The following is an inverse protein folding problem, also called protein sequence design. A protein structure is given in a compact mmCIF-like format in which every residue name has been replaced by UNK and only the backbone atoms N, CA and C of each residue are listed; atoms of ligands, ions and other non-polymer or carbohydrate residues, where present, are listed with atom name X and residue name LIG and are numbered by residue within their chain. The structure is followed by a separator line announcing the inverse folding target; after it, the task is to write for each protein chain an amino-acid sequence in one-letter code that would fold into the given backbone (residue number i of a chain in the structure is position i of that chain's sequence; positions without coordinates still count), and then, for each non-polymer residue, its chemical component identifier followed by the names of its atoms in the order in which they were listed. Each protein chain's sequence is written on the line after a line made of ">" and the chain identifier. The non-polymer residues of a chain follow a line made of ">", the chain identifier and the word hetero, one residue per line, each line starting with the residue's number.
data_IF_457933630871
#
_entry.id   IF_457933630871
#
_cell.length_a   1.000
_cell.length_b   1.000
_cell.length_c   1.000
_cell.angle_alpha   90.00
_cell.angle_beta   90.00
_cell.angle_gamma   90.00
#
_symmetry.space_group_name_H-M   'P 1'
#
loop_
_entity.id
_entity.type
_entity.pdbx_description
1 polymer ?
#
# COMPACT_ATOMS: atom_id res chain seq x y z
N UNK A 1 -25.04 21.21 -37.67
CA UNK A 1 -24.32 21.83 -36.54
C UNK A 1 -24.04 20.56 -35.69
N UNK A 2 -23.20 19.84 -35.69
CA UNK A 2 -23.30 18.66 -34.42
C UNK A 2 -22.72 19.34 -33.41
N UNK A 3 -22.56 18.91 -32.17
CA UNK A 3 -22.35 19.01 -30.65
C UNK A 3 -20.99 18.08 -30.56
N UNK A 4 -19.98 18.79 -30.43
CA UNK A 4 -18.62 17.68 -30.32
C UNK A 4 -18.52 18.48 -28.53
N UNK A 5 -18.35 17.71 -27.88
CA UNK A 5 -17.31 17.20 -26.27
C UNK A 5 -16.49 16.69 -26.03
N UNK A 6 -15.22 17.38 -25.58
CA UNK A 6 -14.32 16.64 -25.81
C UNK A 6 -13.76 16.65 -24.17
N UNK A 7 -13.44 15.21 -23.70
CA UNK A 7 -13.29 14.47 -22.42
C UNK A 7 -11.46 14.78 -21.73
N UNK A 8 -11.38 15.17 -20.60
CA UNK A 8 -9.76 14.62 -20.58
C UNK A 8 -8.98 15.50 -21.17
N UNK A 9 -7.82 15.11 -21.81
CA UNK A 9 -6.31 15.75 -22.11
C UNK A 9 -6.77 16.15 -23.64
N UNK A 10 -8.28 15.23 -24.15
CA UNK A 10 -8.47 16.08 -25.26
C UNK A 10 -9.44 17.78 -25.39
N UNK A 11 -9.48 18.41 -24.49
CA UNK A 11 -9.53 19.20 -23.65
C UNK A 11 -8.56 20.58 -24.47
N UNK A 12 -6.84 20.31 -24.53
CA UNK A 12 -6.19 20.79 -25.52
C UNK A 12 -5.75 20.98 -26.88
N UNK A 13 -6.96 20.49 -27.04
CA UNK A 13 -6.65 20.64 -28.87
C UNK A 13 -8.33 21.48 -29.17
N UNK A 14 -8.76 22.04 -28.05
CA UNK A 14 -9.99 23.16 -28.55
C UNK A 14 -9.99 24.18 -27.27
N UNK A 15 -10.56 24.98 -27.79
CA UNK A 15 -10.67 26.47 -26.30
C UNK A 15 -12.03 25.74 -26.43
N UNK A 16 -12.44 25.26 -25.09
CA UNK A 16 -13.83 25.39 -24.80
C UNK A 16 -14.32 23.60 -24.20
N UNK A 17 -15.14 23.53 -23.27
CA UNK A 17 -15.65 22.11 -23.02
C UNK A 17 -16.31 21.84 -23.97
N UNK A 18 -17.00 22.42 -25.59
CA UNK A 18 -18.21 21.78 -26.19
C UNK A 18 -17.92 23.01 -27.35
N UNK A 19 -17.85 22.18 -28.58
CA UNK A 19 -17.99 23.01 -30.03
C UNK A 19 -18.66 22.61 -30.72
N UNK A 20 -19.50 23.63 -31.53
CA UNK A 20 -20.57 23.17 -32.76
C UNK A 20 -19.26 23.01 -33.96
N UNK A 21 -19.59 21.69 -34.54
CA UNK A 21 -19.14 21.68 -35.74
C UNK A 21 -19.73 21.26 -36.90
N UNK A 22 -19.57 21.57 -37.80
CA UNK A 22 -20.21 20.99 -39.72
C UNK A 22 -19.64 19.86 -39.45
N UNK A 23 -21.13 18.86 -39.43
CA UNK A 23 -21.14 17.36 -39.64
C UNK A 23 -21.67 16.65 -39.70
N UNK A 24 -22.86 17.21 -40.54
CA UNK A 24 -23.92 16.45 -41.33
C UNK A 24 -23.65 15.53 -42.29
N UNK A 25 -23.82 14.60 -42.17
CA UNK A 25 -23.20 13.77 -43.38
C UNK A 25 -21.82 13.20 -43.71
N UNK A 26 -21.24 13.60 -42.49
CA UNK A 26 -19.89 13.11 -41.95
C UNK A 26 -19.71 12.12 -41.49
N UNK A 27 -18.62 11.21 -41.47
CA UNK A 27 -18.01 10.04 -40.10
C UNK A 27 -17.67 10.88 -39.16
N UNK A 28 -17.70 10.34 -38.10
CA UNK A 28 -16.64 10.90 -36.94
C UNK A 28 -15.68 10.84 -36.88
N UNK A 29 -14.70 10.13 -37.84
CA UNK A 29 -13.22 9.86 -37.68
C UNK A 29 -12.88 11.33 -38.81
N UNK A 30 -13.81 11.99 -39.91
CA UNK A 30 -13.89 13.04 -40.79
C UNK A 30 -13.96 14.29 -39.99
N UNK A 31 -15.03 14.34 -38.94
CA UNK A 31 -14.85 15.63 -37.81
C UNK A 31 -13.95 15.43 -37.26
N UNK A 32 -13.74 14.62 -36.34
CA UNK A 32 -12.31 14.45 -35.67
C UNK A 32 -11.47 15.15 -36.54
N UNK A 33 -10.88 14.40 -37.38
CA UNK A 33 -9.73 15.15 -38.35
C UNK A 33 -10.06 16.24 -38.93
N UNK A 34 -11.00 17.39 -39.31
CA UNK A 34 -11.48 18.28 -39.52
C UNK A 34 -11.06 19.58 -38.33
N UNK A 35 -10.86 19.15 -36.72
CA UNK A 35 -11.15 19.82 -35.85
C UNK A 35 -9.40 19.70 -35.26
N UNK A 36 -8.88 18.93 -36.03
CA UNK A 36 -7.13 18.65 -35.85
C UNK A 36 -6.99 17.54 -34.44
N UNK A 37 -8.21 16.54 -34.52
CA UNK A 37 -7.83 15.65 -33.25
C UNK A 37 -7.04 14.32 -33.86
N UNK A 38 -6.16 14.16 -33.45
CA UNK A 38 -5.07 13.01 -34.32
C UNK A 38 -5.82 11.43 -33.60
N UNK A 39 -6.14 10.43 -34.75
CA UNK A 39 -6.96 9.38 -33.90
C UNK A 39 -6.19 9.00 -32.82
N UNK A 40 -4.80 9.03 -32.72
CA UNK A 40 -4.23 7.72 -31.46
C UNK A 40 -4.41 8.38 -30.21
N UNK A 41 -5.37 9.76 -30.10
CA UNK A 41 -5.15 10.31 -28.78
C UNK A 41 -6.61 10.55 -28.16
N UNK A 42 -7.56 9.63 -29.32
CA UNK A 42 -9.05 8.97 -29.06
C UNK A 42 -8.86 7.55 -28.92
N UNK A 43 -9.89 7.28 -27.82
CA UNK A 43 -10.09 5.82 -27.47
C UNK A 43 -11.80 5.74 -28.14
N UNK A 44 -12.79 6.12 -27.19
CA UNK A 44 -13.75 5.82 -27.63
C UNK A 44 -14.79 7.25 -27.96
N UNK A 45 -15.85 6.52 -28.57
CA UNK A 45 -16.84 8.01 -29.47
C UNK A 45 -18.63 7.49 -28.84
N UNK A 46 -19.01 8.46 -28.18
CA UNK A 46 -20.58 8.02 -27.57
C UNK A 46 -21.26 8.82 -28.20
N UNK A 47 -21.86 8.67 -29.47
CA UNK A 47 -23.00 9.58 -30.21
C UNK A 47 -24.41 9.40 -29.37
N UNK A 48 -24.67 10.50 -29.10
CA UNK A 48 -26.42 10.55 -28.74
C UNK A 48 -26.33 10.05 -27.10
N UNK A 49 -25.43 9.10 -26.38
CA UNK A 49 -25.60 8.55 -25.62
C UNK A 49 -24.85 7.25 -25.58
N UNK A 50 -24.87 6.51 -27.11
CA UNK A 50 -24.93 5.31 -27.32
C UNK A 50 -23.55 5.41 -27.68
N UNK A 51 -22.56 4.29 -27.63
CA UNK A 51 -21.08 3.86 -28.53
C UNK A 51 -21.36 3.86 -29.58
N UNK A 52 -20.80 4.22 -30.20
CA UNK A 52 -20.21 4.26 -31.88
C UNK A 52 -19.13 4.17 -32.44
N UNK A 53 -18.66 3.71 -33.90
CA UNK A 53 -17.50 3.24 -34.55
C UNK A 53 -17.03 4.83 -35.14
N UNK A 54 -15.80 4.61 -35.53
CA UNK A 54 -15.42 5.98 -35.89
C UNK A 54 -16.12 6.35 -37.63
N UNK A 55 -16.50 5.21 -38.15
CA UNK A 55 -17.22 4.95 -39.55
C UNK A 55 -18.58 5.90 -39.03
N UNK A 56 -19.11 5.81 -38.15
CA UNK A 56 -20.49 6.06 -37.92
C UNK A 56 -20.55 7.99 -38.77
N UNK A 57 -21.91 8.01 -39.14
CA UNK A 57 -22.29 8.82 -39.60
C UNK A 57 -23.02 9.78 -39.13
N UNK A 58 -22.65 10.99 -38.63
CA UNK A 58 -23.09 12.27 -37.76
C UNK A 58 -24.72 12.79 -39.22
N UNK A 59 -25.00 13.36 -37.98
CA UNK A 59 -26.98 14.20 -38.23
C UNK A 59 -26.56 15.79 -37.93
N UNK A 60 -27.07 16.37 -38.40
CA UNK A 60 -27.37 17.46 -37.68
C UNK A 60 -28.30 17.72 -36.57
N UNK A 61 -27.38 18.73 -35.78
CA UNK A 61 -28.51 17.94 -33.62
C UNK A 61 -27.77 16.94 -33.32
N UNK A 62 -26.94 15.91 -33.53
CA UNK A 62 -26.33 15.05 -32.53
C UNK A 62 -25.11 15.39 -31.87
N UNK A 63 -25.37 14.96 -30.88
CA UNK A 63 -24.15 15.42 -29.62
C UNK A 63 -23.11 14.21 -29.75
N UNK A 64 -21.57 14.47 -29.95
CA UNK A 64 -20.76 13.72 -30.20
C UNK A 64 -19.70 13.67 -28.99
N UNK A 65 -19.70 12.84 -28.09
CA UNK A 65 -18.16 12.98 -26.97
C UNK A 65 -17.31 12.22 -27.56
N UNK A 66 -16.18 12.65 -26.99
CA UNK A 66 -15.21 11.80 -27.67
C UNK A 66 -14.28 11.76 -26.17
N UNK A 67 -13.90 10.54 -26.03
CA UNK A 67 -13.20 9.96 -24.69
C UNK A 67 -11.35 9.92 -25.27
N UNK A 68 -10.68 10.31 -24.42
CA UNK A 68 -9.14 10.35 -25.03
C UNK A 68 -8.91 8.96 -24.88
N UNK A 69 -7.74 8.59 -26.33
CA UNK A 69 -7.18 7.36 -26.10
C UNK A 69 -6.13 7.62 -24.40
N UNK A 70 -6.72 6.67 -23.80
CA UNK A 70 -5.65 5.78 -22.71
C UNK A 70 -4.62 5.70 -23.43
N UNK A 71 -3.49 6.16 -23.34
CA UNK A 71 -2.06 5.61 -23.96
C UNK A 71 -1.78 4.51 -23.14
N UNK A 72 -2.10 3.07 -24.07
CA UNK A 72 -1.77 2.00 -23.43
C UNK A 72 -2.13 1.56 -22.26
N UNK A 73 -3.40 0.73 -21.88
CA UNK A 73 -4.18 -0.34 -21.00
C UNK A 73 -3.46 -0.21 -19.54
N UNK A 74 -3.11 1.27 -18.75
CA UNK A 74 -4.20 1.18 -17.31
C UNK A 74 -4.74 2.75 -17.41
N UNK A 75 -6.04 2.72 -16.89
CA UNK A 75 -6.82 4.22 -15.66
C UNK A 75 -5.62 4.85 -15.39
N UNK A 76 -4.85 5.80 -15.93
CA UNK A 76 -4.06 6.55 -14.81
C UNK A 76 -4.42 6.50 -13.44
N UNK A 77 -3.54 6.35 -12.84
CA UNK A 77 -3.56 6.13 -11.15
C UNK A 77 -4.09 7.55 -10.37
N UNK A 78 -4.30 7.27 -9.14
CA UNK A 78 -4.49 8.63 -8.54
C UNK A 78 -3.37 9.70 -8.08
N UNK A 79 -2.04 9.34 -8.55
CA UNK A 79 -0.92 9.93 -8.37
C UNK A 79 -0.32 9.37 -9.46
N UNK A 80 -1.10 9.59 -10.47
CA UNK A 80 -0.28 9.78 -11.96
C UNK A 80 0.32 11.37 -12.80
N UNK A 81 1.12 11.62 -12.66
CA UNK A 81 2.24 12.54 -13.13
C UNK A 81 2.68 13.32 -11.94
N UNK A 82 2.67 12.36 -10.30
CA UNK A 82 3.41 12.85 -9.16
C UNK A 82 4.88 12.42 -9.02
N UNK A 83 6.16 12.62 -9.00
CA UNK A 83 7.13 12.31 -9.34
C UNK A 83 7.85 12.08 -7.52
N UNK A 84 8.26 10.92 -7.66
CA UNK A 84 8.94 10.88 -6.20
C UNK A 84 10.20 10.35 -6.15
N UNK A 85 11.24 10.77 -5.58
CA UNK A 85 12.71 10.25 -5.24
C UNK A 85 13.05 9.78 -3.93
N UNK A 86 13.13 8.11 -4.53
CA UNK A 86 13.16 7.23 -3.20
C UNK A 86 14.29 6.89 -2.84
N UNK A 87 14.99 7.61 -1.80
CA UNK A 87 16.24 7.79 -1.06
C UNK A 87 16.20 6.17 -0.27
N UNK A 88 15.19 5.93 -0.11
CA UNK A 88 15.19 4.85 0.81
C UNK A 88 15.63 3.40 0.99
N UNK A 89 15.76 2.96 1.67
CA UNK A 89 16.37 1.19 2.26
C UNK A 89 15.64 0.09 3.40
N UNK A 90 15.82 -0.35 3.26
CA UNK A 90 14.96 -1.68 3.80
C UNK A 90 13.77 -2.01 3.82
N UNK A 91 12.84 -1.64 4.34
CA UNK A 91 11.38 -1.94 4.40
C UNK A 91 10.41 -0.48 4.69
N UNK A 92 10.64 0.27 5.74
CA UNK A 92 9.92 0.95 5.91
C UNK A 92 9.70 1.85 5.08
N UNK A 93 10.48 2.61 4.73
CA UNK A 93 10.52 3.60 3.06
C UNK A 93 10.26 3.04 1.62
N UNK A 94 10.61 2.14 1.63
CA UNK A 94 10.56 1.39 0.35
C UNK A 94 8.97 0.93 0.30
N UNK A 95 8.35 0.51 1.53
CA UNK A 95 6.82 0.05 1.32
C UNK A 95 6.11 1.19 0.75
N UNK A 96 6.40 2.83 2.11
CA UNK A 96 5.85 3.81 2.22
C UNK A 96 6.26 4.06 0.34
N UNK A 97 7.10 3.67 -0.91
CA UNK A 97 7.27 4.08 -1.79
C UNK A 97 6.46 3.16 -2.34
N UNK A 98 6.39 2.05 -2.53
CA UNK A 98 5.61 1.47 -2.93
C UNK A 98 3.86 1.48 -2.80
N UNK A 99 3.62 2.14 -2.14
CA UNK A 99 2.08 2.39 -2.05
C UNK A 99 2.07 3.40 -3.07
N UNK A 100 2.73 4.52 -3.26
CA UNK A 100 2.63 5.54 -3.76
C UNK A 100 2.91 4.89 -5.39
N UNK A 101 3.99 4.24 -5.77
CA UNK A 101 3.58 3.62 -6.83
C UNK A 101 2.93 2.91 -7.04
N UNK A 102 2.13 2.12 -6.55
CA UNK A 102 0.59 1.04 -7.01
C UNK A 102 -0.07 2.19 -7.40
N UNK A 103 -0.22 3.26 -6.44
CA UNK A 103 -0.93 4.42 -6.93
C UNK A 103 -1.18 5.46 -8.24
N UNK A 104 -0.13 4.95 -8.51
CA UNK A 104 0.29 5.47 -9.95
C UNK A 104 1.57 6.65 -10.24
N UNK A 105 2.26 6.96 -9.26
CA UNK A 105 3.19 8.00 -9.06
C UNK A 105 4.72 7.28 -9.56
N UNK A 106 5.52 8.22 -10.63
CA UNK A 106 7.09 7.89 -10.93
C UNK A 106 7.61 7.75 -10.09
N UNK A 107 7.85 6.51 -8.99
CA UNK A 107 9.27 6.64 -7.88
C UNK A 107 10.45 5.86 -8.70
N UNK A 108 11.40 7.41 -8.45
CA UNK A 108 13.01 6.72 -9.09
C UNK A 108 13.96 6.58 -7.71
N UNK A 109 13.83 5.22 -7.94
CA UNK A 109 14.53 4.52 -6.39
C UNK A 109 16.40 4.58 -6.35
N UNK A 110 17.03 5.14 -6.00
CA UNK A 110 18.30 5.70 -6.46
C UNK A 110 18.72 4.77 -5.28
N UNK A 111 19.66 4.04 -5.59
CA UNK A 111 20.75 2.70 -5.16
C UNK A 111 21.87 3.59 -5.15
N UNK A 112 23.17 2.53 -4.23
CA UNK A 112 24.57 2.81 -4.04
C UNK A 112 25.13 1.72 -5.38
N UNK A 113 25.80 2.03 -6.25
CA UNK A 113 26.59 1.82 -7.27
C UNK A 113 27.11 0.33 -6.56
N UNK A 114 27.01 -0.99 -7.37
CA UNK A 114 27.64 -2.42 -7.23
C UNK A 114 27.00 -2.87 -6.21
N UNK A 115 26.32 -1.90 -5.20
CA UNK A 115 25.50 -3.07 -4.07
C UNK A 115 24.22 -2.94 -3.45
N UNK A 116 23.68 -1.73 -4.08
CA UNK A 116 21.96 -1.48 -4.23
C UNK A 116 21.48 -1.72 -2.89
N UNK A 117 20.19 -1.64 -2.60
CA UNK A 117 19.43 -1.69 -1.41
C UNK A 117 20.04 -3.16 -0.68
N UNK A 118 20.13 -3.07 0.55
CA UNK A 118 21.02 -4.16 1.26
C UNK A 118 19.89 -5.67 1.24
N UNK A 119 18.32 -4.99 1.04
CA UNK A 119 17.42 -6.02 0.90
C UNK A 119 17.97 -6.98 -0.45
N UNK A 120 18.65 -6.30 -1.24
CA UNK A 120 18.97 -7.15 -2.38
C UNK A 120 19.92 -8.54 -2.12
N UNK A 121 20.74 -8.41 -0.96
CA UNK A 121 21.32 -9.24 -0.45
C UNK A 121 20.62 -10.25 1.08
N UNK A 122 19.31 -9.73 1.39
CA UNK A 122 18.70 -10.56 2.28
C UNK A 122 18.10 -11.68 1.97
N UNK A 123 19.02 -12.71 2.04
CA UNK A 123 18.07 -14.14 1.24
C UNK A 123 18.64 -15.25 2.48
N UNK A 124 18.61 -16.26 2.51
CA UNK A 124 17.04 -17.15 1.95
C UNK A 124 15.91 -16.20 2.07
N UNK A 125 14.62 -16.50 1.47
CA UNK A 125 15.07 -17.50 0.17
C UNK A 125 15.39 -16.73 -1.00
N UNK A 126 16.01 -17.15 -1.97
CA UNK A 126 16.47 -16.65 -3.86
C UNK A 126 15.65 -16.89 -4.44
N UNK A 127 14.98 -16.52 -5.44
CA UNK A 127 14.36 -16.89 -6.76
C UNK A 127 15.18 -16.64 -8.02
N UNK A 128 15.71 -17.31 -7.88
CA UNK A 128 16.45 -17.52 -9.71
C UNK A 128 17.86 -16.36 -9.30
N UNK A 129 18.34 -16.14 -8.23
CA UNK A 129 19.59 -15.49 -7.50
C UNK A 129 19.13 -13.78 -6.77
N UNK A 130 17.58 -14.13 -7.49
CA UNK A 130 17.21 -12.44 -6.76
C UNK A 130 16.50 -12.70 -5.12
N UNK A 131 17.01 -11.86 -4.84
CA UNK A 131 16.22 -11.96 -3.00
C UNK A 131 14.61 -11.61 -2.92
N UNK A 132 13.65 -12.61 -2.30
CA UNK A 132 12.28 -12.71 -2.75
C UNK A 132 12.02 -11.40 -1.85
N UNK A 133 12.63 -11.03 -0.77
CA UNK A 133 12.48 -9.75 0.08
C UNK A 133 12.81 -8.62 -0.76
N UNK A 134 13.72 -8.29 -1.57
CA UNK A 134 13.50 -7.07 -2.23
C UNK A 134 12.49 -7.21 -3.64
N UNK A 135 12.20 -8.47 -3.82
CA UNK A 135 10.97 -8.42 -4.63
C UNK A 135 9.48 -8.60 -4.42
N UNK A 136 9.22 -8.24 -3.08
CA UNK A 136 8.18 -7.86 -2.65
C UNK A 136 7.45 -6.58 -2.65
N UNK A 137 8.91 -6.08 -2.58
CA UNK A 137 8.78 -4.35 -1.79
C UNK A 137 9.19 -3.45 -2.79
N UNK A 138 9.33 -3.79 -4.40
CA UNK A 138 9.97 -2.50 -5.44
C UNK A 138 9.30 -2.63 -6.32
N UNK A 139 7.97 -3.34 -6.92
CA UNK A 139 7.64 -3.44 -7.98
C UNK A 139 6.60 -1.79 -8.14
N UNK A 140 6.73 -1.53 -9.59
CA UNK A 140 5.93 -0.53 -10.04
C UNK A 140 7.24 0.83 -10.18
N UNK A 141 8.56 0.80 -9.30
CA UNK A 141 9.70 1.21 -9.23
C UNK A 141 10.72 1.20 -10.33
N UNK A 142 11.72 2.64 -10.83
CA UNK A 142 12.74 2.39 -11.76
C UNK A 142 13.91 2.94 -10.89
N UNK A 143 14.95 2.10 -10.95
CA UNK A 143 16.07 2.04 -10.13
C UNK A 143 17.31 2.55 -11.07
N UNK A 144 17.86 2.96 -10.63
CA UNK A 144 19.34 4.02 -10.87
C UNK A 144 20.77 3.87 -9.77
N UNK A 145 21.55 3.88 -10.28
CA UNK A 145 22.41 3.98 -9.00
C UNK A 145 23.05 5.12 -9.51
N UNK A 146 23.34 5.83 -8.23
CA UNK A 146 23.68 6.98 -7.75
C UNK A 146 24.84 7.05 -6.55
N UNK A 147 26.36 7.17 -6.47
CA UNK A 147 26.95 7.78 -5.47
C UNK A 147 26.91 9.15 -4.51
N UNK A 148 26.10 9.17 -3.84
CA UNK A 148 25.96 10.76 -3.00
C UNK A 148 27.20 10.88 -2.09
N UNK A 149 28.20 10.25 -1.87
CA UNK A 149 29.33 10.72 -1.63
C UNK A 149 30.14 11.68 -2.91
N UNK A 150 30.24 11.04 -4.23
CA UNK A 150 30.71 11.97 -5.12
C UNK A 150 30.26 12.95 -5.18
N UNK A 151 31.04 14.43 -5.67
CA UNK A 151 30.58 15.47 -5.84
C UNK A 151 29.48 15.54 -7.28
N UNK A 152 29.77 14.66 -8.44
CA UNK A 152 29.15 14.75 -9.55
C UNK A 152 27.66 14.14 -9.23
N UNK A 153 28.06 12.81 -8.19
CA UNK A 153 26.42 12.28 -8.04
C UNK A 153 26.16 13.59 -7.05
N UNK A 154 26.07 14.17 -6.54
CA UNK A 154 25.37 15.70 -5.51
C UNK A 154 24.67 15.81 -6.80
N UNK A 155 25.09 16.70 -7.96
CA UNK A 155 24.91 17.30 -9.16
C UNK A 155 23.59 16.52 -9.54
N UNK A 156 24.36 15.19 -9.66
CA UNK A 156 22.66 14.52 -10.80
C UNK A 156 21.39 14.17 -9.42
N UNK A 157 21.47 14.29 -7.87
CA UNK A 157 20.93 14.09 -7.21
C UNK A 157 20.01 15.46 -7.25
N UNK A 158 20.74 16.61 -7.26
CA UNK A 158 20.48 18.11 -7.39
C UNK A 158 18.89 18.42 -8.90
N UNK A 159 19.51 17.77 -9.57
CA UNK A 159 18.62 17.20 -10.62
C UNK A 159 17.56 16.78 -10.69
N UNK A 160 17.51 15.75 -9.73
CA UNK A 160 16.38 15.02 -9.59
C UNK A 160 15.70 15.61 -8.73
N UNK A 161 15.85 15.98 -7.84
CA UNK A 161 15.06 16.84 -6.81
C UNK A 161 14.28 18.45 -7.57
N UNK A 162 14.94 18.72 -8.76
CA UNK A 162 14.79 19.89 -9.86
C UNK A 162 13.23 19.05 -9.93
N UNK A 163 12.35 19.54 -10.08
CA UNK A 163 10.85 19.21 -10.64
C UNK A 163 9.94 17.82 -10.23
N UNK A 164 11.06 17.24 -9.33
CA UNK A 164 10.29 16.40 -8.08
C UNK A 164 9.07 16.62 -7.08
N UNK A 165 7.97 16.18 -7.06
CA UNK A 165 7.01 16.44 -5.90
C UNK A 165 7.29 15.77 -4.77
N UNK A 166 7.69 14.99 -4.52
CA UNK A 166 7.91 13.99 -3.23
C UNK A 166 9.53 13.77 -3.50
N UNK A 167 10.06 13.57 -1.90
CA UNK A 167 11.44 13.35 -1.73
C UNK A 167 11.19 12.12 -0.29
N UNK A 168 11.92 10.81 -0.65
CA UNK A 168 11.97 10.21 0.52
C UNK A 168 12.96 9.83 1.22
N UNK A 169 13.31 9.55 1.90
CA UNK A 169 14.58 9.21 2.87
C UNK A 169 14.35 8.39 4.31
N UNK A 170 15.23 7.22 4.54
CA UNK A 170 14.76 6.66 5.68
C UNK A 170 16.34 6.22 6.27
N UNK A 171 17.53 7.40 5.95
CA UNK A 171 18.45 6.99 6.57
C UNK A 171 18.42 7.77 8.17
N UNK A 172 19.58 7.45 8.81
CA UNK A 172 19.50 7.86 10.16
C UNK A 172 19.77 9.06 10.35
N UNK A 173 19.14 9.75 11.31
CA UNK A 173 19.12 11.54 11.25
C UNK A 173 20.50 12.11 11.49
N UNK A 174 20.33 13.10 10.11
CA UNK A 174 21.66 14.06 9.99
C UNK A 174 22.51 12.94 8.83
N UNK A 175 22.20 12.00 7.97
CA UNK A 175 23.11 11.68 7.33
C UNK A 175 22.84 11.87 5.94
N UNK A 176 21.54 12.69 6.03
CA UNK A 176 20.88 13.32 4.74
C UNK A 176 21.34 14.86 4.44
N UNK A 177 21.53 15.51 5.39
CA UNK A 177 22.06 16.84 5.58
C UNK A 177 23.84 16.53 5.20
N UNK A 178 24.57 15.41 5.99
CA UNK A 178 26.21 15.49 5.54
C UNK A 178 25.95 15.02 4.12
N UNK A 179 25.20 14.44 2.94
CA UNK A 179 25.62 14.48 1.60
C UNK A 179 24.86 16.08 1.21
N UNK A 180 24.49 17.09 2.05
CA UNK A 180 24.55 18.37 1.66
C UNK A 180 22.68 18.53 1.61
N UNK A 181 22.03 17.27 1.79
CA UNK A 181 20.73 17.65 1.08
C UNK A 181 19.57 17.62 2.51
N UNK A 182 20.05 18.92 3.28
CA UNK A 182 18.67 18.92 4.41
C UNK A 182 17.76 19.56 3.86
N UNK A 183 16.72 19.00 4.50
CA UNK A 183 15.31 19.56 3.88
C UNK A 183 14.86 20.76 3.55
N UNK A 184 15.95 21.80 4.11
CA UNK A 184 15.35 23.19 3.39
C UNK A 184 16.50 23.58 2.36
N UNK A 185 17.63 22.60 2.09
CA UNK A 185 18.24 22.46 0.86
C UNK A 185 17.41 22.15 -0.31
N UNK A 186 16.85 21.17 -0.24
CA UNK A 186 15.88 20.31 -0.95
C UNK A 186 14.64 21.56 -1.54
N UNK A 187 13.86 21.95 -0.55
CA UNK A 187 12.89 22.92 -0.39
C UNK A 187 13.75 24.08 -1.31
N UNK A 188 14.54 24.59 -0.59
CA UNK A 188 15.62 25.46 -2.03
C UNK A 188 15.50 25.76 -3.52
N UNK A 189 15.90 24.19 -3.82
CA UNK A 189 16.26 23.38 -5.09
C UNK A 189 14.29 23.73 -5.84
N UNK A 190 13.69 22.67 -4.94
CA UNK A 190 12.01 22.62 -5.48
C UNK A 190 10.83 23.48 -4.43
N UNK A 191 10.43 24.29 -3.96
CA UNK A 191 9.92 24.50 -3.18
C UNK A 191 8.61 24.24 -2.87
N UNK A 192 8.06 23.74 -4.23
CA UNK A 192 7.18 22.46 -3.77
C UNK A 192 6.90 21.12 -3.16
N UNK A 193 8.19 21.14 -3.58
CA UNK A 193 8.75 19.38 -3.52
C UNK A 193 8.12 18.97 -1.28
N UNK A 194 7.66 17.62 -1.53
CA UNK A 194 7.55 17.21 -0.16
C UNK A 194 8.35 16.46 0.51
N UNK A 195 8.93 17.11 1.63
CA UNK A 195 10.25 15.85 2.08
C UNK A 195 9.65 14.98 3.25
N UNK A 196 9.70 13.65 2.48
CA UNK A 196 9.54 12.99 4.06
C UNK A 196 10.80 12.10 4.46
N UNK A 197 10.58 11.93 6.00
CA UNK A 197 11.78 11.27 6.32
C UNK A 197 11.39 10.14 8.01
N UNK A 198 11.52 9.03 7.48
CA UNK A 198 11.34 7.63 8.19
C UNK A 198 12.49 7.48 9.33
N UNK A 199 11.91 7.48 10.18
CA UNK A 199 12.88 7.00 11.26
C UNK A 199 12.77 6.41 12.29
N UNK A 200 12.95 5.77 13.46
CA UNK A 200 13.29 4.82 14.35
C UNK A 200 12.36 5.59 15.42
N UNK A 201 13.07 7.00 15.78
CA UNK A 201 12.07 7.71 17.17
C UNK A 201 12.57 9.45 16.92
N UNK A 202 12.45 9.50 15.34
CA UNK A 202 12.22 11.39 14.95
C UNK A 202 13.63 11.61 14.89
N UNK A 203 13.33 12.49 14.33
CA UNK A 203 14.84 13.63 13.49
C UNK A 203 15.01 14.41 14.61
N UNK A 204 14.62 14.61 16.20
CA UNK A 204 14.91 15.53 16.96
C UNK A 204 14.96 14.72 18.35
N UNK A 205 15.15 14.95 19.50
CA UNK A 205 14.80 14.66 21.54
C UNK A 205 15.59 13.52 21.01
N UNK A 206 15.81 13.16 22.72
CA UNK A 206 16.20 11.58 23.30
C UNK A 206 16.75 10.76 22.32
N UNK A 207 15.88 9.96 21.26
CA UNK A 207 15.98 8.79 20.58
C UNK A 207 16.69 8.90 19.31
N UNK A 208 17.11 10.41 18.61
CA UNK A 208 17.49 10.88 17.49
C UNK A 208 18.68 9.85 17.52
N UNK A 209 19.53 9.62 18.25
CA UNK A 209 20.85 8.62 17.97
C UNK A 209 20.84 7.38 17.74
N UNK A 210 19.40 6.95 18.40
CA UNK A 210 19.47 5.17 18.61
C UNK A 210 18.78 4.66 17.51
N UNK A 211 19.95 4.00 17.30
CA UNK A 211 19.41 2.55 15.85
C UNK A 211 18.33 2.00 16.23
N UNK A 212 17.65 1.73 15.01
CA UNK A 212 16.26 1.21 14.52
C UNK A 212 16.11 -0.02 13.71
N UNK A 213 15.44 -1.00 14.37
CA UNK A 213 14.64 -2.32 13.87
C UNK A 213 13.29 -2.59 14.62
N UNK A 214 12.70 -3.25 13.54
CA UNK A 214 11.20 -3.43 13.39
C UNK A 214 10.87 -3.91 15.27
N UNK A 215 11.91 -5.05 15.07
CA UNK A 215 11.86 -5.38 17.00
C UNK A 215 12.12 -4.79 17.85
N UNK A 216 12.96 -3.91 17.49
CA UNK A 216 13.39 -2.91 18.70
C UNK A 216 12.44 -1.83 19.19
N UNK A 217 11.58 -1.70 17.83
CA UNK A 217 10.85 -0.90 17.93
C UNK A 217 9.52 -1.32 18.29
N UNK A 218 8.85 -2.06 18.15
CA UNK A 218 7.93 -3.37 18.39
C UNK A 218 7.78 -3.37 20.01
N UNK A 219 9.03 -3.64 20.43
CA UNK A 219 9.55 -3.50 21.72
C UNK A 219 9.47 -2.46 22.96
N UNK A 220 9.88 -1.20 22.22
CA UNK A 220 9.62 -0.19 23.08
C UNK A 220 8.15 0.67 22.36
N UNK A 221 7.41 0.42 21.69
CA UNK A 221 6.36 0.96 21.22
C UNK A 221 5.11 0.04 21.74
N UNK A 222 5.43 -0.99 22.47
CA UNK A 222 4.55 -1.49 23.63
C UNK A 222 3.64 -2.71 23.26
N UNK A 223 3.62 -3.31 21.83
CA UNK A 223 2.82 -3.56 21.43
C UNK A 223 3.26 -5.29 21.50
N UNK A 224 4.47 -5.68 22.35
CA UNK A 224 4.84 -7.07 22.62
C UNK A 224 4.21 -7.07 23.76
N UNK A 225 4.63 -6.03 24.59
CA UNK A 225 3.58 -6.14 26.04
C UNK A 225 2.43 -6.71 26.14
N UNK A 226 2.04 -6.45 25.05
CA UNK A 226 -0.15 -6.98 24.49
C UNK A 226 0.12 -8.44 24.44
N UNK A 227 1.01 -8.64 23.18
CA UNK A 227 1.11 -9.86 22.24
C UNK A 227 1.62 -11.01 22.84
N UNK A 228 0.69 -12.21 22.85
CA UNK A 228 1.13 -13.37 23.59
C UNK A 228 0.31 -14.26 24.49
N UNK A 229 0.54 -15.50 25.14
CA UNK A 229 -0.30 -15.80 25.65
C UNK A 229 -0.20 -15.38 26.92
N UNK A 230 -1.59 -15.78 27.94
CA UNK A 230 -1.37 -14.93 29.25
C UNK A 230 -0.73 -15.88 29.97
N UNK A 231 0.33 -14.93 30.64
CA UNK A 231 1.60 -15.56 31.83
C UNK A 231 2.69 -15.72 30.68
N UNK A 232 2.81 -15.72 29.46
CA UNK A 232 3.36 -16.30 28.93
C UNK A 232 4.57 -14.93 28.34
N UNK A 233 6.29 -15.29 27.73
CA UNK A 233 6.68 -14.31 27.18
C UNK A 233 6.44 -13.16 26.69
N UNK A 234 7.00 -11.62 26.46
CA UNK A 234 6.85 -10.58 25.38
C UNK A 234 6.58 -11.43 23.76
N UNK A 235 5.96 -11.48 23.10
CA UNK A 235 5.93 -12.06 22.07
C UNK A 235 5.70 -10.83 20.52
N UNK A 236 6.65 -11.17 19.58
CA UNK A 236 6.65 -9.89 18.03
C UNK A 236 5.40 -10.30 17.26
N UNK A 237 5.04 -9.30 17.11
CA UNK A 237 4.21 -9.89 15.94
C UNK A 237 4.85 -10.50 14.49
N UNK A 238 4.56 -11.28 14.13
CA UNK A 238 5.10 -12.12 13.23
C UNK A 238 5.27 -11.61 11.62
N UNK A 239 4.97 -10.21 11.66
CA UNK A 239 5.13 -9.79 10.54
C UNK A 239 6.18 -8.44 10.37
N UNK A 240 6.76 -7.50 10.36
CA UNK A 240 7.70 -6.72 10.23
C UNK A 240 6.09 -4.89 10.45
N UNK A 241 5.96 -5.09 11.82
CA UNK A 241 4.76 -4.38 12.10
C UNK A 241 5.08 -2.99 11.74
N UNK A 242 6.54 -2.55 12.82
CA UNK A 242 6.75 -1.24 13.03
C UNK A 242 6.98 -0.60 11.45
N UNK A 243 7.49 -0.88 10.55
CA UNK A 243 8.71 -0.79 9.43
C UNK A 243 7.26 -0.44 8.79
N UNK A 244 6.03 -1.67 8.64
CA UNK A 244 4.92 -1.41 7.54
C UNK A 244 4.27 -0.38 7.88
N UNK A 245 3.58 -0.32 9.50
CA UNK A 245 2.72 0.58 9.69
C UNK A 245 3.25 2.37 9.56
N UNK A 246 4.61 2.24 9.76
CA UNK A 246 5.14 4.05 9.81
C UNK A 246 5.63 4.02 7.94
N UNK A 247 5.64 3.18 7.08
CA UNK A 247 5.70 3.52 5.85
C UNK A 247 3.99 3.59 5.22
N UNK A 248 3.27 3.03 5.71
CA UNK A 248 1.46 3.10 5.72
C UNK A 248 1.37 4.66 5.90
N UNK A 249 1.86 5.28 7.23
CA UNK A 249 1.69 6.41 7.75
C UNK A 249 1.97 7.66 6.88
N UNK A 250 3.43 7.44 6.88
CA UNK A 250 4.36 8.22 5.96
C UNK A 250 3.47 8.52 4.44
N UNK A 251 3.00 6.79 3.67
CA UNK A 251 2.50 7.40 2.44
C UNK A 251 1.07 8.32 2.12
N UNK A 252 0.36 7.87 3.59
CA UNK A 252 -1.11 8.83 4.00
C UNK A 252 -0.26 10.31 4.12
N UNK A 253 0.58 10.59 4.97
CA UNK A 253 0.57 12.07 5.11
C UNK A 253 1.26 12.56 4.04
N UNK A 254 2.41 11.81 3.01
CA UNK A 254 2.65 12.49 1.78
C UNK A 254 1.42 12.83 1.05
N UNK A 255 0.50 12.00 0.79
CA UNK A 255 -0.81 11.99 0.09
C UNK A 255 -1.61 13.48 0.52
N UNK A 256 -1.64 13.33 2.01
CA UNK A 256 -2.36 14.52 2.68
C UNK A 256 -1.66 16.15 2.63
N UNK A 257 -0.45 16.22 2.40
CA UNK A 257 0.57 16.98 2.12
C UNK A 257 0.68 17.29 0.17
N UNK A 258 0.30 16.40 -0.66
CA UNK A 258 0.32 16.86 -1.97
C UNK A 258 -1.54 17.26 -2.14
N UNK A 259 -1.88 16.82 -1.23
CA UNK A 259 -3.64 18.05 -1.40
C UNK A 259 -3.61 19.18 -0.71
N UNK A 260 -2.60 19.72 0.25
CA UNK A 260 -2.18 20.20 0.80
C UNK A 260 -1.97 22.09 -0.07
N UNK A 261 -0.79 21.24 -0.56
CA UNK A 261 -0.14 21.95 -1.64
C UNK A 261 -0.70 22.66 -2.96
N UNK A 262 -2.02 21.61 -2.87
CA UNK A 262 -2.67 22.69 -3.87
C UNK A 262 -3.39 23.96 -3.65
N UNK A 263 -3.80 24.20 -2.35
CA UNK A 263 -3.86 25.17 -1.75
C UNK A 263 -3.07 25.97 -1.60
N UNK A 264 -1.87 26.07 -1.35
CA UNK A 264 -0.88 26.98 -0.63
C UNK A 264 0.25 27.00 -1.79
N UNK A 265 0.40 26.16 -2.32
CA UNK A 265 1.34 26.39 -3.37
C UNK A 265 2.82 26.18 -3.14
N UNK A 266 2.66 25.40 -2.05
CA UNK A 266 4.58 25.18 -0.85
C UNK A 266 4.19 23.66 -0.54
N UNK A 267 5.21 23.10 -0.69
CA UNK A 267 5.89 21.87 -0.06
C UNK A 267 6.00 21.78 1.28
N UNK A 268 6.37 20.77 2.23
CA UNK A 268 6.26 20.57 3.45
C UNK A 268 7.48 19.42 3.88
N UNK A 269 7.93 19.50 5.08
CA UNK A 269 8.76 18.52 5.35
C UNK A 269 7.79 17.87 6.46
N UNK A 270 7.67 16.51 6.16
CA UNK A 270 7.33 15.10 7.09
C UNK A 270 8.43 14.56 8.05
N UNK A 271 7.96 14.17 9.30
CA UNK A 271 8.68 13.45 10.30
C UNK A 271 7.96 12.25 10.20
N UNK A 272 8.11 10.92 10.05
CA UNK A 272 7.05 9.98 10.27
C UNK A 272 8.26 8.83 10.82
N UNK A 273 7.63 8.54 12.25
CA UNK A 273 8.56 7.80 13.34
C UNK A 273 7.63 6.00 13.14
N UNK A 274 8.63 5.21 13.48
CA UNK A 274 8.35 4.05 13.43
C UNK A 274 7.75 3.90 14.89
N UNK A 275 8.37 4.69 16.19
CA UNK A 275 7.79 4.61 17.37
C UNK A 275 6.40 5.22 17.36
N UNK A 276 6.13 6.22 16.39
CA UNK A 276 4.90 6.78 16.62
C UNK A 276 3.21 5.99 16.17
N UNK A 277 4.23 5.16 14.95
CA UNK A 277 3.47 4.21 14.25
C UNK A 277 3.04 3.19 15.52
N UNK A 278 3.76 2.74 16.14
CA UNK A 278 3.13 1.58 17.46
C UNK A 278 2.46 2.08 18.57
N UNK A 279 2.89 3.22 18.79
CA UNK A 279 2.14 3.95 19.65
C UNK A 279 0.47 4.25 19.50
N UNK A 280 0.45 4.65 18.19
CA UNK A 280 -0.95 4.93 17.57
C UNK A 280 -1.53 3.30 17.20
N UNK A 281 -1.08 2.42 16.87
CA UNK A 281 -2.07 0.85 17.16
C UNK A 281 -2.67 0.42 19.00
N UNK A 282 -1.76 0.99 19.74
CA UNK A 282 -1.74 0.88 21.26
C UNK A 282 -3.84 1.19 21.51
N UNK A 283 -4.35 2.00 20.99
CA UNK A 283 -5.98 3.00 20.80
C UNK A 283 -6.28 2.05 21.67
N UNK A 284 -7.46 1.20 22.03
CA UNK A 284 -8.25 0.91 22.83
C UNK A 284 -7.30 0.35 24.38
N UNK A 285 -6.29 -0.16 24.03
CA UNK A 285 -5.31 -0.09 25.42
C UNK A 285 -4.73 0.72 25.91
N UNK A 286 -4.51 1.55 25.03
CA UNK A 286 -3.94 2.81 25.65
C UNK A 286 -4.83 3.91 26.39
N UNK A 287 -6.42 3.86 26.11
CA UNK A 287 -7.63 4.40 26.22
C UNK A 287 -7.61 3.75 28.25
N UNK A 288 -7.59 2.37 28.05
CA UNK A 288 -7.71 1.97 29.39
C UNK A 288 -6.51 2.37 30.64
N UNK A 289 -5.17 2.06 30.01
CA UNK A 289 -4.28 3.09 30.89
C UNK A 289 -4.54 4.25 30.85
N UNK A 290 -5.01 5.12 30.08
CA UNK A 290 -5.00 6.63 30.13
C UNK A 290 -6.82 6.54 31.34
N UNK A 291 -7.49 5.43 31.50
CA UNK A 291 -8.88 5.78 32.27
C UNK A 291 -8.47 5.95 33.58
N UNK A 292 -7.67 4.62 33.85
CA UNK A 292 -7.67 4.52 35.64
C UNK A 292 -6.15 3.96 36.40
N UNK A 293 -5.47 3.91 35.29
CA UNK A 293 -3.84 3.56 35.46
C UNK A 293 -3.38 1.91 35.37
N UNK A 294 -4.34 1.26 34.63
CA UNK A 294 -4.23 -0.16 34.72
C UNK A 294 -3.57 -0.63 33.46
N UNK A 295 -2.20 -1.28 33.79
CA UNK A 295 -1.36 -1.58 32.87
C UNK A 295 -2.22 -2.60 31.86
N UNK A 296 -1.74 -2.74 30.79
CA UNK A 296 -2.93 -4.29 29.94
C UNK A 296 -2.19 -5.25 30.02
N UNK A 297 -1.87 -6.38 30.65
CA UNK A 297 -1.07 -7.37 30.20
C UNK A 297 -1.45 -8.43 28.95
N UNK A 298 -0.91 -9.49 28.90
CA UNK A 298 -1.25 -10.35 27.46
C UNK A 298 -2.84 -11.17 27.88
N UNK A 299 -3.18 -11.22 26.84
CA UNK A 299 -4.24 -12.03 26.87
C UNK A 299 -4.78 -12.80 26.18
N UNK A 300 -3.59 -13.07 25.35
CA UNK A 300 -3.99 -13.98 24.09
C UNK A 300 -5.24 -13.79 23.48
N UNK A 301 -5.61 -14.87 22.62
CA UNK A 301 -6.34 -15.13 21.65
C UNK A 301 -8.18 -15.02 22.59
N UNK A 302 -8.43 -13.97 23.59
CA UNK A 302 -9.53 -14.10 24.24
C UNK A 302 -9.97 -12.32 24.71
N UNK A 303 -11.25 -12.33 23.92
CA UNK A 303 -11.55 -11.20 24.16
C UNK A 303 -11.70 -11.09 25.70
N UNK A 304 -11.58 -9.87 27.01
CA UNK A 304 -11.83 -9.26 27.82
C UNK A 304 -13.31 -10.08 28.55
N UNK A 305 -14.20 -9.14 27.30
CA UNK A 305 -15.59 -8.85 28.35
C UNK A 305 -16.62 -9.21 27.34
N UNK A 306 -16.37 -10.15 25.98
CA UNK A 306 -17.33 -10.80 25.13
C UNK A 306 -16.61 -12.44 25.75
N UNK A 307 -17.79 -13.35 25.58
CA UNK A 307 -17.91 -14.83 25.58
C UNK A 307 -19.04 -14.77 25.36
N UNK A 308 -19.14 -16.28 24.16
CA UNK A 308 -17.16 -16.46 23.88
C UNK A 308 -16.98 -15.59 22.64
N UNK A 309 -15.59 -15.37 22.53
CA UNK A 309 -15.14 -14.42 21.65
C UNK A 309 -13.57 -14.89 21.81
N UNK A 310 -12.99 -15.49 21.12
CA UNK A 310 -11.91 -16.58 21.09
C UNK A 310 -11.57 -17.44 19.81
N UNK A 311 -10.17 -17.81 20.10
CA UNK A 311 -9.70 -19.12 19.58
C UNK A 311 -9.98 -20.49 20.08
N UNK A 312 -10.55 -21.42 19.21
CA UNK A 312 -10.97 -22.53 19.98
C UNK A 312 -9.81 -24.27 18.92
N UNK A 313 -9.19 -24.52 19.42
CA UNK A 313 -8.91 -25.70 18.92
C UNK A 313 -9.69 -26.93 18.11
N UNK A 314 -10.06 -26.89 17.19
CA UNK A 314 -10.78 -28.18 16.20
C UNK A 314 -9.76 -29.13 15.81
N UNK A 315 -10.42 -30.30 15.82
CA UNK A 315 -9.59 -31.29 15.51
C UNK A 315 -8.13 -31.52 14.65
N UNK A 316 -8.67 -30.82 13.16
CA UNK A 316 -7.36 -30.74 12.90
C UNK A 316 -6.68 -28.90 12.61
N UNK A 317 -6.72 -28.47 13.50
CA UNK A 317 -6.06 -27.01 13.60
C UNK A 317 -6.99 -25.81 14.40
N UNK A 318 -7.58 -24.77 14.56
CA UNK A 318 -8.14 -23.13 15.42
C UNK A 318 -8.55 -23.27 14.38
N UNK A 319 -9.56 -22.24 15.24
CA UNK A 319 -10.89 -21.77 14.16
C UNK A 319 -11.41 -20.28 15.77
N UNK A 320 -11.48 -19.30 15.09
CA UNK A 320 -12.00 -18.11 16.10
C UNK A 320 -13.38 -18.33 15.82
N UNK A 321 -14.35 -17.70 16.90
CA UNK A 321 -15.14 -17.71 17.22
C UNK A 321 -16.17 -16.69 17.58
N UNK A 322 -17.07 -15.67 17.11
CA UNK A 322 -16.79 -14.59 18.14
C UNK A 322 -18.14 -14.36 18.11
N UNK A 323 -19.15 -14.29 19.29
CA UNK A 323 -20.48 -14.40 19.93
C UNK A 323 -20.45 -13.14 20.26
N UNK A 324 -20.84 -11.56 19.86
CA UNK A 324 -20.91 -10.59 19.97
C UNK A 324 -22.07 -10.12 20.64
N UNK A 325 -23.10 -10.89 20.75
CA UNK A 325 -24.45 -10.67 20.85
C UNK A 325 -25.27 -11.78 21.71
N UNK A 326 -26.32 -11.86 22.60
CA UNK A 326 -26.59 -13.21 22.67
C UNK A 326 -27.67 -13.66 21.41
N UNK A 327 -28.01 -13.07 20.57
CA UNK A 327 -28.09 -14.05 19.76
C UNK A 327 -27.38 -14.99 18.60
N UNK A 328 -26.13 -14.04 18.28
CA UNK A 328 -25.37 -15.10 18.11
C UNK A 328 -24.59 -16.20 18.72
N UNK A 329 -24.86 -16.08 20.26
CA UNK A 329 -24.60 -17.13 21.29
C UNK A 329 -25.63 -18.19 20.73
N UNK A 330 -26.70 -18.00 21.01
CA UNK A 330 -28.18 -18.90 20.72
C UNK A 330 -27.93 -19.63 19.57
N UNK A 331 -27.36 -18.91 18.57
CA UNK A 331 -26.98 -19.81 17.08
C UNK A 331 -26.27 -20.16 16.95
N UNK A 332 -24.84 -20.07 17.75
CA UNK A 332 -23.66 -21.13 18.04
C UNK A 332 -23.77 -22.01 18.54
N UNK A 333 -24.94 -22.33 19.66
CA UNK A 333 -25.44 -23.14 20.75
C UNK A 333 -26.25 -24.39 19.50
N UNK A 334 -26.96 -23.85 18.70
CA UNK A 334 -27.88 -24.65 18.09
C UNK A 334 -26.86 -25.17 17.16
N UNK A 335 -26.07 -24.57 16.31
CA UNK A 335 -25.28 -25.04 15.17
C UNK A 335 -24.38 -25.73 15.34
N UNK A 336 -23.70 -25.73 16.25
CA UNK A 336 -22.93 -26.67 16.85
C UNK A 336 -23.46 -27.89 18.10
N UNK A 337 -24.63 -27.85 18.44
CA UNK A 337 -25.46 -29.45 18.81
C UNK A 337 -25.05 -28.99 20.13
N UNK A 338 -24.85 -27.96 21.16
CA UNK A 338 -24.86 -27.40 22.85
C UNK A 338 -25.69 -27.08 22.75
N UNK A 339 -26.98 -27.33 22.72
CA UNK A 339 -28.40 -26.11 23.33
C UNK A 339 -28.65 -26.48 24.80
N UNK A 340 -27.50 -27.83 25.40
CA UNK A 340 -27.77 -27.82 27.16
C UNK A 340 -27.06 -26.07 27.42
N UNK A 341 -26.49 -25.45 26.67
CA UNK A 341 -25.76 -24.56 27.41
C UNK A 341 -27.05 -23.35 26.96
N UNK A 342 -28.17 -23.06 26.74
CA UNK A 342 -28.88 -22.45 26.76
C UNK A 342 -29.93 -21.98 27.82
N UNK A 343 -29.81 -23.53 28.50
CA UNK A 343 -31.02 -23.95 29.47
C UNK A 343 -30.04 -23.34 30.88
N UNK A 344 -29.03 -23.42 31.12
CA UNK A 344 -28.14 -22.66 31.82
C UNK A 344 -27.93 -21.47 31.99
N UNK A 345 -28.88 -21.34 33.22
CA UNK A 345 -28.74 -19.48 33.39
C UNK A 345 -27.81 -18.81 34.18
N UNK A 346 -26.49 -19.42 34.21
CA UNK A 346 -25.32 -18.98 34.04
C UNK A 346 -24.55 -18.20 33.20
N UNK A 347 -25.37 -18.96 31.52
CA UNK A 347 -24.96 -17.99 30.57
C UNK A 347 -25.91 -17.78 29.39
N UNK A 348 -26.86 -17.17 30.50
CA UNK A 348 -27.94 -16.32 29.75
C UNK A 348 -27.82 -15.03 29.22
N UNK A 349 -27.19 -14.41 29.59
CA UNK A 349 -26.40 -13.07 29.14
C UNK A 349 -25.20 -13.20 28.96
N UNK A 350 -24.29 -12.01 28.45
CA UNK A 350 -22.56 -12.18 28.21
C UNK A 350 -22.13 -11.44 29.40
N UNK A 351 -22.63 -10.70 30.80
CA UNK A 351 -22.41 -10.32 32.02
C UNK A 351 -21.96 -11.45 32.76
N UNK A 352 -23.07 -12.65 32.83
CA UNK A 352 -22.74 -13.90 33.39
C UNK A 352 -21.90 -15.06 32.55
N UNK A 353 -21.87 -15.12 31.55
CA UNK A 353 -21.25 -15.34 30.49
C UNK A 353 -19.38 -15.07 30.99
N UNK A 354 -19.24 -13.81 31.15
CA UNK A 354 -17.95 -13.30 31.42
C UNK A 354 -17.78 -14.20 32.95
N UNK A 355 -18.79 -13.76 34.13
CA UNK A 355 -18.10 -14.17 35.48
C UNK A 355 -18.10 -15.78 35.42
N UNK A 356 -19.02 -16.72 34.49
CA UNK A 356 -18.28 -17.88 34.46
C UNK A 356 -17.82 -18.83 32.95
N UNK A 357 -17.16 -17.67 32.41
CA UNK A 357 -16.36 -18.22 31.43
C UNK A 357 -15.12 -19.28 31.62
N UNK A 358 -15.08 -19.82 32.76
CA UNK A 358 -14.19 -21.12 32.95
C UNK A 358 -15.16 -22.14 33.20
N UNK A 359 -16.73 -22.03 33.33
CA UNK A 359 -17.10 -23.43 33.21
C UNK A 359 -17.82 -23.17 31.68
N UNK A 360 -18.09 -22.31 31.11
CA UNK A 360 -18.61 -22.49 29.54
C UNK A 360 -17.44 -22.74 28.68
N UNK A 361 -16.26 -21.83 28.43
CA UNK A 361 -15.58 -22.41 27.32
C UNK A 361 -14.75 -23.72 27.06
N UNK A 362 -14.90 -24.53 28.54
CA UNK A 362 -14.48 -25.88 28.62
C UNK A 362 -15.32 -27.09 27.52
N UNK A 363 -16.85 -26.63 27.53
CA UNK A 363 -17.61 -27.75 26.88
C UNK A 363 -18.13 -27.04 25.34
N UNK A 364 -17.67 -25.86 25.41
CA UNK A 364 -17.54 -25.32 23.70
C UNK A 364 -16.27 -26.16 22.97
N UNK A 365 -15.03 -26.17 23.88
CA UNK A 365 -13.89 -26.40 23.41
C UNK A 365 -14.27 -28.10 23.29
N UNK A 366 -14.63 -28.81 24.18
CA UNK A 366 -15.17 -30.46 24.09
C UNK A 366 -15.86 -30.40 22.38
N UNK A 367 -16.61 -29.59 21.75
CA UNK A 367 -17.80 -30.01 20.90
C UNK A 367 -17.08 -29.29 19.77
N UNK A 368 -16.41 -28.11 19.68
CA UNK A 368 -15.61 -28.33 18.78
C UNK A 368 -14.04 -29.02 18.72
N UNK A 369 -13.32 -29.61 19.07
CA UNK A 369 -12.11 -30.42 19.51
C UNK A 369 -12.43 -31.67 18.65
N UNK A 370 -13.54 -31.96 18.50
CA UNK A 370 -14.26 -32.81 17.82
C UNK A 370 -14.46 -32.74 16.42
N UNK A 371 -14.60 -31.69 15.74
CA UNK A 371 -15.03 -31.13 14.66
C UNK A 371 -13.80 -30.80 13.94
N UNK A 372 -13.58 -31.14 12.64
CA UNK A 372 -12.82 -30.57 11.58
C UNK A 372 -13.44 -28.67 11.34
N UNK A 373 -12.24 -27.84 10.87
CA UNK A 373 -12.50 -26.34 10.90
C UNK A 373 -13.32 -26.26 9.90
N UNK A 374 -13.52 -26.80 8.60
CA UNK A 374 -14.34 -26.52 7.68
C UNK A 374 -15.51 -27.14 7.88
N UNK A 375 -16.11 -27.75 8.78
CA UNK A 375 -17.07 -28.47 9.28
C UNK A 375 -17.62 -27.54 10.09
N UNK A 376 -16.88 -26.45 11.18
CA UNK A 376 -17.28 -25.54 12.14
C UNK A 376 -17.57 -24.22 11.39
N UNK A 377 -16.56 -24.04 10.27
CA UNK A 377 -16.98 -22.56 10.16
C UNK A 377 -17.87 -23.08 8.50
N UNK A 378 -18.62 -23.86 7.69
CA UNK A 378 -19.76 -24.09 7.34
C UNK A 378 -20.70 -23.98 8.25
N UNK A 379 -20.88 -24.58 9.31
CA UNK A 379 -22.42 -24.45 10.15
C UNK A 379 -22.30 -23.33 10.82
N UNK A 380 -21.40 -22.55 11.59
CA UNK A 380 -21.42 -21.25 12.24
C UNK A 380 -21.74 -20.20 10.98
N UNK A 381 -20.79 -19.99 9.67
CA UNK A 381 -21.53 -19.31 9.03
C UNK A 381 -22.64 -19.74 8.05
N UNK A 382 -23.53 -20.47 8.39
CA UNK A 382 -25.25 -21.26 7.83
C UNK A 382 -25.78 -20.76 8.70
N UNK A 383 -25.53 -20.25 9.96
CA UNK A 383 -26.19 -20.00 11.06
C UNK A 383 -26.08 -18.33 11.35
N UNK A 384 -25.08 -17.70 10.54
CA UNK A 384 -24.93 -16.00 10.90
C UNK A 384 -24.32 -16.05 11.72
N UNK A 385 -22.97 -16.68 12.37
CA UNK A 385 -22.30 -16.69 13.20
C UNK A 385 -20.94 -15.82 12.75
N UNK A 386 -20.62 -15.15 13.53
CA UNK A 386 -18.90 -14.89 12.75
C UNK A 386 -17.85 -16.12 13.08
N UNK A 387 -17.22 -16.50 12.54
CA UNK A 387 -16.52 -17.23 12.41
C UNK A 387 -15.29 -16.99 11.17
N UNK A 388 -14.21 -17.72 11.94
CA UNK A 388 -13.19 -18.01 10.71
C UNK A 388 -11.78 -18.94 11.34
N UNK A 389 -11.50 -19.96 10.16
CA UNK A 389 -10.13 -20.49 10.32
C UNK A 389 -8.99 -19.92 10.89
N UNK A 390 -7.97 -20.30 11.41
CA UNK A 390 -6.32 -19.86 11.60
C UNK A 390 -6.20 -20.68 10.31
N UNK A 391 -5.72 -19.37 9.55
CA UNK A 391 -5.04 -20.16 8.24
C UNK A 391 -3.53 -19.93 7.94
N UNK A 392 -2.66 -21.02 7.39
CA UNK A 392 -1.88 -20.66 6.88
C UNK A 392 -1.25 -19.96 5.86
N UNK A 393 -0.28 -19.65 5.24
CA UNK A 393 0.08 -18.96 4.14
C UNK A 393 -0.76 -19.54 3.03
N UNK A 394 -0.12 -20.61 2.69
CA UNK A 394 -0.47 -21.77 1.96
C UNK A 394 -2.48 -21.44 1.38
N UNK A 395 -3.07 -21.56 2.58
CA UNK A 395 -4.54 -21.51 2.98
C UNK A 395 -4.94 -20.41 2.53
N UNK A 396 -4.37 -19.11 3.07
CA UNK A 396 -4.45 -17.64 2.47
C UNK A 396 -4.35 -17.76 1.09
N UNK A 397 -3.31 -17.54 0.76
CA UNK A 397 -2.99 -17.45 -0.96
C UNK A 397 -3.65 -18.39 -2.02
N UNK A 398 -4.24 -19.30 -1.31
CA UNK A 398 -5.24 -20.09 -2.04
C UNK A 398 -6.46 -19.98 -1.95
N UNK A 399 -7.03 -19.07 -0.75
CA UNK A 399 -8.57 -18.61 -0.47
C UNK A 399 -9.50 -18.22 -1.42
N UNK A 400 -10.63 -18.66 -1.69
CA UNK A 400 -11.54 -18.04 -2.84
C UNK A 400 -11.93 -16.65 -2.16
N UNK A 401 -11.64 -16.18 -1.58
CA UNK A 401 -12.09 -14.39 -1.28
C UNK A 401 -11.11 -13.32 -1.37
N UNK A 402 -9.53 -14.14 -1.14
CA UNK A 402 -7.74 -13.36 -1.51
C UNK A 402 -7.96 -13.38 -2.78
N UNK A 403 -8.57 -14.60 -3.25
CA UNK A 403 -8.41 -14.71 -5.30
C UNK A 403 -9.44 -13.95 -5.80
N UNK A 404 -10.58 -13.45 -5.09
CA UNK A 404 -11.52 -12.99 -6.10
C UNK A 404 -11.13 -11.25 -5.83
N UNK A 405 -10.41 -10.76 -4.62
CA UNK A 405 -10.32 -9.86 -4.50
C UNK A 405 -8.91 -9.66 -5.24
N UNK A 406 -8.13 -10.59 -6.11
CA UNK A 406 -7.14 -10.05 -6.46
C UNK A 406 -5.51 -9.45 -5.63
N UNK A 407 -5.81 -10.03 -4.39
CA UNK A 407 -4.51 -10.13 -3.04
C UNK A 407 -3.04 -10.32 -3.69
N UNK A 408 -3.10 -11.03 -5.04
CA UNK A 408 -2.10 -11.89 -5.24
C UNK A 408 -1.64 -10.88 -6.28
N UNK A 409 -0.52 -10.42 -6.36
CA UNK A 409 -0.05 -9.89 -7.90
C UNK A 409 1.27 -10.66 -8.71
N UNK A 410 0.93 -11.38 -9.39
CA UNK A 410 2.08 -12.04 -10.44
C UNK A 410 2.21 -10.71 -11.54
N UNK A 411 3.85 -11.07 -11.85
CA UNK A 411 4.58 -10.39 -12.10
C UNK A 411 5.83 -11.20 -13.21
N UNK A 412 6.55 -11.08 -14.40
CA UNK A 412 7.26 -11.49 -15.33
C UNK A 412 8.46 -10.34 -15.00
N UNK A 413 9.22 -11.31 -14.17
CA UNK A 413 10.90 -10.27 -13.43
C UNK A 413 11.87 -10.87 -14.62
N UNK A 414 12.68 -9.52 -15.05
CA UNK A 414 13.45 -10.66 -16.44
C UNK A 414 14.53 -11.70 -15.92
N UNK A 415 15.56 -11.77 -14.27
CA UNK A 415 15.77 -12.42 -13.88
C UNK A 415 15.42 -13.42 -12.93
N UNK A 416 14.49 -13.47 -12.23
CA UNK A 416 13.85 -14.17 -11.32
C UNK A 416 12.83 -15.13 -11.98
N UNK A 417 12.29 -14.66 -13.09
CA UNK A 417 11.25 -15.27 -13.43
C UNK A 417 9.86 -14.56 -13.48
N UNK A 418 8.94 -15.51 -13.22
CA UNK A 418 7.32 -15.34 -12.89
C UNK A 418 7.57 -15.59 -11.64
N UNK A 419 7.56 -14.37 -10.88
CA UNK A 419 7.18 -14.04 -9.39
C UNK A 419 5.94 -13.55 -8.69
N UNK A 420 5.67 -13.52 -7.58
CA UNK A 420 4.33 -13.91 -6.91
C UNK A 420 4.34 -12.90 -5.63
N UNK A 421 3.65 -11.89 -5.05
CA UNK A 421 3.85 -10.94 -4.27
C UNK A 421 2.88 -10.52 -3.94
N UNK A 422 2.33 -10.30 -2.27
CA UNK A 422 0.84 -9.51 -1.82
C UNK A 422 0.28 -8.47 -2.79
N UNK A 423 -0.55 -8.76 -3.55
CA UNK A 423 -1.56 -7.44 -4.36
C UNK A 423 -2.05 -6.31 -3.51
N UNK A 424 -2.31 -5.45 -4.12
CA UNK A 424 -2.88 -4.39 -3.70
C UNK A 424 -4.04 -4.69 -2.73
N UNK A 425 -4.43 -3.74 -1.78
CA UNK A 425 -5.57 -4.53 -0.60
C UNK A 425 -6.68 -3.10 -0.83
N UNK A 426 -6.20 -2.19 -1.91
CA UNK A 426 -7.44 -1.51 -2.35
C UNK A 426 -8.17 -1.32 -3.60
N UNK A 427 -9.27 -1.37 -3.45
CA UNK A 427 -9.94 -0.94 -5.24
C UNK A 427 -10.54 0.67 -5.11
N UNK A 428 -10.20 1.26 -6.08
CA UNK A 428 -10.54 2.43 -6.43
C UNK A 428 -11.42 2.76 -7.77
N UNK A 429 -12.43 3.01 -8.17
CA UNK A 429 -13.25 2.86 -9.16
C UNK A 429 -12.85 3.71 -10.27
N UNK A 430 -12.51 5.54 -10.00
CA UNK A 430 -11.81 6.31 -10.76
C UNK A 430 -10.52 5.70 -11.36
N UNK A 431 -9.91 5.55 -10.54
CA UNK A 431 -8.11 5.30 -10.45
C UNK A 431 -8.14 4.38 -9.88
N UNK A 432 -7.78 3.49 -10.34
CA UNK A 432 -8.00 1.69 -10.34
C UNK A 432 -6.19 1.78 -10.13
N UNK A 433 -5.89 1.32 -8.75
CA UNK A 433 -4.12 1.29 -8.58
C UNK A 433 -3.82 -0.19 -9.33
N UNK A 434 -2.33 -0.07 -9.97
CA UNK A 434 -1.96 -1.52 -10.61
C UNK A 434 -0.83 -1.95 -10.43
N UNK A 435 -0.55 -3.24 -10.90
CA UNK A 435 0.93 -3.49 -10.93
C UNK A 435 1.41 -3.74 -12.73
N UNK A 436 2.25 -2.35 -12.84
CA UNK A 436 2.72 -2.07 -14.21
C UNK A 436 4.05 -2.42 -14.61
N UNK A 437 4.70 -2.74 -13.58
CA UNK A 437 6.37 -2.95 -13.88
C UNK A 437 7.00 -4.07 -12.70
N UNK A 438 7.37 -5.06 -12.78
CA UNK A 438 8.32 -6.41 -11.89
C UNK A 438 9.21 -5.02 -11.20
N UNK A 439 9.63 -5.44 -9.87
CA UNK A 439 11.02 -5.01 -9.39
C UNK A 439 12.19 -4.75 -10.12
N UNK A 440 12.29 -3.51 -10.41
CA UNK A 440 13.57 -3.20 -10.89
C UNK A 440 14.95 -4.32 -10.54
N UNK A 441 16.11 -4.52 -11.69
CA UNK A 441 17.23 -5.12 -12.28
C UNK A 441 17.94 -3.61 -11.22
N UNK A 442 19.19 -3.43 -10.49
CA UNK A 442 20.03 -2.68 -10.19
C UNK A 442 20.81 -2.04 -11.06
N UNK A 443 20.09 -0.23 -11.10
CA UNK A 443 20.20 0.49 -11.98
C UNK A 443 19.88 0.79 -13.38
N UNK A 444 18.74 -0.53 -13.97
CA UNK A 444 17.77 -0.96 -14.52
C UNK A 444 18.08 1.10 -15.71
N UNK A 445 17.17 1.51 -14.82
CA UNK A 445 16.89 2.55 -15.37
C UNK A 445 17.80 4.35 -15.21
N UNK A 446 19.13 3.95 -15.24
CA UNK A 446 20.31 4.95 -14.75
C UNK A 446 20.13 6.04 -16.10
N UNK A 447 20.27 5.22 -17.44
CA UNK A 447 20.31 5.82 -18.47
C UNK A 447 19.41 6.54 -19.00
N UNK A 448 17.94 5.69 -19.02
CA UNK A 448 16.63 6.70 -19.09
C UNK A 448 16.32 8.02 -18.87
N UNK A 449 16.31 7.38 -16.78
CA UNK A 449 16.18 8.55 -15.95
C UNK A 449 16.90 9.53 -16.00
N UNK A 450 18.35 9.74 -16.27
CA UNK A 450 19.83 10.71 -16.57
C UNK A 450 19.36 11.35 -17.62
N UNK A 451 18.84 10.74 -18.46
CA UNK A 451 18.76 11.27 -20.33
C UNK A 451 17.18 12.29 -20.55
N UNK A 452 16.01 12.00 -19.28
CA UNK A 452 15.02 12.70 -19.14
C UNK A 452 15.34 14.06 -17.92
N UNK A 453 16.29 14.11 -17.21
CA UNK A 453 17.06 15.38 -16.76
C UNK A 453 17.95 16.02 -17.58
N UNK A 454 18.57 15.74 -18.48
CA UNK A 454 18.88 16.43 -19.28
C UNK A 454 20.38 16.01 -19.53
N UNK A 455 20.67 14.70 -19.21
CA UNK A 455 22.30 14.06 -19.01
C UNK A 455 22.72 13.54 -20.42
N UNK A 456 23.35 14.01 -21.24
CA UNK A 456 24.03 13.60 -22.48
C UNK A 456 24.61 12.07 -22.40
N UNK A 457 24.27 11.45 -23.53
CA UNK A 457 24.84 10.13 -23.61
C UNK A 457 26.19 9.41 -22.73
N UNK A 458 27.12 11.07 -23.42
CA UNK A 458 28.45 11.10 -23.24
C UNK A 458 29.00 10.99 -21.78
N UNK A 459 28.12 12.26 -21.01
CA UNK A 459 27.91 12.58 -19.38
C UNK A 459 27.82 11.57 -19.37
N UNK A 460 26.55 10.84 -19.35
CA UNK A 460 26.27 9.63 -18.35
C UNK A 460 27.17 8.37 -18.64
N UNK A 461 27.77 8.49 -19.47
CA UNK A 461 29.10 7.30 -20.08
C UNK A 461 30.28 7.53 -18.77
N UNK A 462 30.55 9.24 -18.75
CA UNK A 462 31.49 9.33 -17.75
C UNK A 462 31.16 9.25 -16.34
N UNK A 463 30.51 9.68 -16.22
CA UNK A 463 29.53 9.62 -14.65
C UNK A 463 29.74 7.74 -14.37
N UNK A 464 29.69 6.97 -15.11
CA UNK A 464 29.85 5.25 -15.46
C UNK A 464 31.64 5.16 -15.03
N UNK A 465 32.34 5.29 -16.46
CA UNK A 465 33.68 5.46 -16.02
C UNK A 465 33.85 6.15 -14.59
N UNK A 466 33.91 6.86 -13.98
CA UNK A 466 34.11 7.28 -12.92
C UNK A 466 33.46 6.52 -11.76
N UNK A 467 32.50 6.13 -12.04
CA UNK A 467 32.00 5.01 -10.78
C UNK A 467 30.69 5.88 -9.95
N UNK A 468 30.52 6.74 -10.57
CA UNK A 468 29.04 7.76 -9.92
C UNK A 468 28.00 7.19 -9.90
N UNK A 469 27.55 6.36 -11.25
CA UNK A 469 26.23 5.47 -11.91
C UNK A 469 26.94 4.45 -12.29
#
# INVERSE_FOLDING_TARGET
>A
MVRLILHGELRQYAPGKVLEVQGDGHSVAEVLSAVGLPSEATAAYVLNGEQCEPSARLRDGDTLEVLPAISGGASAGALDGIRVIDLTRALAGPYCTLMLADHGADVVKVELPGGGDETRSWAPPYINGVSAYYLAINRNKRSITLDLKHPEGKKVLERLVEGSDVVVENFSPGTLERFGFAPERIRAIEPRAIVCRISGFGQDGPGRAWAAYDLIVQGMGGVMSLTGPPGGPPTMVGVPQADMVSGMFAAFAIVAALHARERTGEGQVIDATMIGGQVALLSRQAARYFADGTVPGREGNVHASIVPYQTFKAADGYVNICCGNNAHFERMCRALEVEELLEDARFADNEKRVAFRDALVPSIERRVGQMAKAEIVRRLRGANVPVGPISDLGEVFNDPVVRHLGLVAEMDHATAGRVRAPGIPVRMEGTPPSVRRPPPLLGEHTDEVLSEIGWSAGEIAALRRDGVV
#
